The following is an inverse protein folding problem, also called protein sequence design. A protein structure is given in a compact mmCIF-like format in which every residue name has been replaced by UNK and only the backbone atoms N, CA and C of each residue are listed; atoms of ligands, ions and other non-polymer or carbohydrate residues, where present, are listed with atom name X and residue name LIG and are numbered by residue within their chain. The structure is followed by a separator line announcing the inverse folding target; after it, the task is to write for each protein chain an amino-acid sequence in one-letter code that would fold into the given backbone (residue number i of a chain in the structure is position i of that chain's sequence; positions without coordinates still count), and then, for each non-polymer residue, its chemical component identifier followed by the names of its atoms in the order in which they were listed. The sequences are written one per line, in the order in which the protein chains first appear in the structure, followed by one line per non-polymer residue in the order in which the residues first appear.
data_IF_259624885931
#
_entry.id   IF_259624885931
#
_cell.length_a   1.000
_cell.length_b   1.000
_cell.length_c   1.000
_cell.angle_alpha   90.00
_cell.angle_beta   90.00
_cell.angle_gamma   90.00
#
_symmetry.space_group_name_H-M   'P 1'
#
loop_
_entity.id
_entity.type
_entity.pdbx_description
1 polymer ?
#
# COMPACT_ATOMS: atom_id res chain seq x y z
N UNK A 1 13.63 -12.97 -14.50
CA UNK A 1 13.18 -11.79 -13.53
C UNK A 1 13.99 -11.58 -12.42
N UNK A 2 14.82 -10.13 -12.51
CA UNK A 2 15.70 -9.85 -11.47
C UNK A 2 14.41 -8.99 -9.87
N UNK A 3 15.10 -9.82 -9.30
CA UNK A 3 14.88 -9.07 -7.74
C UNK A 3 15.85 -8.06 -7.21
N UNK A 4 15.54 -6.90 -6.36
CA UNK A 4 16.20 -5.73 -5.72
C UNK A 4 15.18 -5.46 -4.35
N UNK A 5 16.32 -5.64 -3.48
CA UNK A 5 15.99 -6.17 -2.17
C UNK A 5 16.40 -4.75 -1.72
N UNK A 6 16.16 -4.14 -0.44
CA UNK A 6 16.13 -3.03 0.00
C UNK A 6 15.93 -2.45 1.90
N UNK A 7 16.85 -1.75 2.15
CA UNK A 7 15.76 -1.48 3.70
C UNK A 7 16.50 0.17 3.19
N UNK A 8 15.10 0.90 4.12
CA UNK A 8 14.78 2.91 3.83
C UNK A 8 14.71 3.26 4.96
N UNK A 9 15.24 4.15 5.44
CA UNK A 9 14.60 5.26 6.39
C UNK A 9 13.57 6.08 5.91
N UNK A 10 12.64 6.33 6.55
CA UNK A 10 11.73 7.43 7.09
C UNK A 10 11.62 8.16 7.77
N UNK A 11 12.65 9.23 7.58
CA UNK A 11 13.12 10.24 8.76
C UNK A 11 11.90 11.49 8.59
N UNK A 12 10.94 11.96 9.02
CA UNK A 12 10.00 12.76 9.15
C UNK A 12 9.92 13.95 10.17
N UNK A 13 9.48 15.12 9.59
CA UNK A 13 9.42 16.55 10.51
C UNK A 13 7.97 17.06 10.33
N UNK A 14 7.68 17.43 11.37
CA UNK A 14 5.98 18.07 11.36
C UNK A 14 6.21 20.17 10.88
N UNK A 15 5.16 20.05 9.88
CA UNK A 15 5.27 21.61 9.72
C UNK A 15 4.06 21.72 10.12
N UNK A 16 3.87 23.49 9.36
CA UNK A 16 2.36 23.77 9.55
C UNK A 16 1.71 23.43 8.14
N UNK A 17 2.75 22.98 7.04
CA UNK A 17 1.88 22.84 5.56
C UNK A 17 2.02 21.34 5.73
N UNK A 18 2.28 20.70 6.68
CA UNK A 18 1.96 19.30 6.43
C UNK A 18 3.45 18.31 6.68
N UNK A 19 3.20 17.14 6.85
CA UNK A 19 4.57 16.26 6.91
C UNK A 19 5.80 16.70 5.84
N UNK A 20 6.82 16.54 6.59
CA UNK A 20 8.34 16.94 5.65
C UNK A 20 9.20 15.57 6.06
N UNK A 21 9.95 15.04 4.59
CA UNK A 21 10.93 14.00 4.34
C UNK A 21 11.99 14.32 4.24
N UNK A 22 12.78 13.87 4.98
CA UNK A 22 14.28 13.72 4.91
C UNK A 22 14.49 13.21 3.77
N UNK A 23 15.58 13.67 2.64
CA UNK A 23 16.00 13.08 1.69
C UNK A 23 17.51 13.90 1.73
N UNK A 24 18.10 12.85 1.13
CA UNK A 24 20.21 12.99 0.67
C UNK A 24 20.34 12.89 -0.70
N UNK A 25 20.77 14.05 -0.97
CA UNK A 25 21.57 14.62 -2.22
C UNK A 25 22.50 13.11 -3.25
N UNK A 26 22.68 12.82 -3.98
CA UNK A 26 23.19 11.30 -4.30
C UNK A 26 23.34 11.63 -6.01
N UNK A 27 25.02 11.86 -6.18
CA UNK A 27 25.95 12.99 -7.69
C UNK A 27 25.43 11.13 -8.26
N UNK A 28 25.44 9.70 -8.09
CA UNK A 28 24.86 8.64 -9.57
C UNK A 28 23.68 8.40 -9.93
N UNK A 29 22.43 9.66 -9.49
CA UNK A 29 21.08 9.90 -9.74
C UNK A 29 21.23 11.26 -9.67
N UNK A 30 21.70 12.47 -9.88
CA UNK A 30 21.56 14.28 -9.59
C UNK A 30 20.50 14.21 -9.26
N UNK A 31 19.90 14.04 -8.02
CA UNK A 31 19.13 14.01 -7.25
C UNK A 31 18.67 13.62 -5.93
N UNK A 32 17.90 14.23 -5.09
CA UNK A 32 17.54 13.45 -3.75
C UNK A 32 16.54 12.58 -3.25
N UNK A 33 17.07 11.56 -2.97
CA UNK A 33 16.81 10.25 -2.58
C UNK A 33 16.33 10.11 -1.14
N UNK A 34 15.49 9.07 -0.49
CA UNK A 34 15.23 8.71 1.12
C UNK A 34 16.65 7.62 0.99
N UNK A 35 16.86 7.80 2.94
CA UNK A 35 18.02 7.45 3.11
C UNK A 35 17.66 5.90 2.89
N UNK A 36 18.92 5.45 2.47
CA UNK A 36 18.70 3.69 2.57
C UNK A 36 19.48 2.71 1.37
N UNK A 37 19.14 1.88 1.58
CA UNK A 37 20.16 0.91 0.23
C UNK A 37 19.22 -0.49 0.27
N UNK A 38 20.38 -1.36 -0.45
CA UNK A 38 20.68 -2.66 -0.86
C UNK A 38 20.96 -3.96 0.37
N UNK A 39 20.24 -4.67 0.37
CA UNK A 39 20.72 -5.70 1.89
C UNK A 39 21.65 -6.65 1.24
N UNK A 40 22.65 -6.57 2.19
CA UNK A 40 23.94 -7.20 1.89
C UNK A 40 23.50 -8.95 2.17
N UNK A 41 24.33 -9.89 1.69
CA UNK A 41 24.42 -11.05 1.96
C UNK A 41 24.20 -11.68 3.45
N UNK A 42 23.05 -12.24 3.43
CA UNK A 42 22.69 -12.98 4.82
C UNK A 42 21.83 -11.78 6.25
N UNK A 43 22.08 -10.22 5.62
CA UNK A 43 21.39 -8.96 6.59
C UNK A 43 20.28 -9.12 6.34
N UNK A 44 19.67 -8.90 7.56
CA UNK A 44 18.10 -8.84 7.84
C UNK A 44 18.08 -7.33 7.34
N UNK A 45 16.31 -6.86 7.58
CA UNK A 45 16.11 -5.34 6.51
C UNK A 45 16.31 -4.73 7.59
N UNK A 46 15.97 -4.47 9.46
CA UNK A 46 16.58 -4.05 10.05
C UNK A 46 18.45 -3.58 10.44
N UNK A 47 18.87 -4.70 10.49
CA UNK A 47 20.65 -4.62 10.14
C UNK A 47 20.98 -3.61 9.29
N UNK A 48 20.48 -4.06 7.89
CA UNK A 48 20.64 -3.22 6.76
C UNK A 48 20.01 -1.66 6.52
N UNK A 49 18.54 -1.35 7.47
CA UNK A 49 18.12 0.37 7.67
C UNK A 49 19.72 1.01 8.82
N UNK A 50 19.91 0.20 9.64
CA UNK A 50 20.96 0.70 10.74
C UNK A 50 22.39 1.05 10.10
N UNK A 51 22.50 0.14 9.38
CA UNK A 51 23.75 0.16 8.81
C UNK A 51 24.08 1.54 7.67
N UNK A 52 22.68 1.35 6.71
CA UNK A 52 22.53 2.62 5.89
C UNK A 52 22.21 3.71 6.48
N UNK A 53 21.73 3.99 7.52
CA UNK A 53 21.27 5.22 7.64
C UNK A 53 22.77 5.92 8.67
N UNK A 54 23.23 5.22 9.43
CA UNK A 54 24.75 5.41 9.68
C UNK A 54 26.06 5.89 8.90
N UNK A 55 25.75 5.30 7.75
CA UNK A 55 26.97 5.54 6.53
C UNK A 55 26.19 6.72 6.07
N UNK A 56 25.12 6.98 5.48
CA UNK A 56 24.41 8.39 4.89
C UNK A 56 24.54 9.51 5.46
N UNK A 57 24.10 9.23 7.05
CA UNK A 57 23.83 10.23 7.84
C UNK A 57 25.27 10.72 8.76
N UNK A 58 26.75 9.68 8.34
CA UNK A 58 27.66 9.89 9.61
C UNK A 58 26.93 9.92 10.80
N UNK A 59 26.42 8.86 11.32
CA UNK A 59 26.08 8.62 12.55
C UNK A 59 26.11 7.32 13.33
N UNK A 60 26.55 6.65 14.63
CA UNK A 60 26.99 6.36 15.42
C UNK A 60 25.68 5.19 15.70
N UNK A 61 25.70 4.18 15.80
CA UNK A 61 24.71 3.06 15.88
C UNK A 61 23.65 3.81 17.21
N UNK A 62 24.21 4.05 18.51
CA UNK A 62 24.11 4.51 19.46
C UNK A 62 22.83 5.72 19.33
N UNK A 63 23.38 6.44 18.18
CA UNK A 63 22.58 7.84 18.45
C UNK A 63 20.80 7.97 17.43
N UNK A 64 20.67 6.62 17.23
CA UNK A 64 19.46 6.53 16.44
C UNK A 64 18.44 5.38 17.48
N UNK A 65 17.23 5.78 17.13
CA UNK A 65 16.18 4.96 17.32
C UNK A 65 15.72 4.48 16.22
N UNK A 66 15.79 3.37 15.63
CA UNK A 66 15.14 2.52 14.72
C UNK A 66 14.04 1.89 15.06
N UNK A 67 12.33 2.34 14.32
CA UNK A 67 11.45 1.41 15.02
C UNK A 67 11.69 -0.35 14.73
N UNK A 68 11.23 -1.36 16.00
CA UNK A 68 11.82 -2.47 15.86
C UNK A 68 11.30 -3.37 14.29
N UNK A 69 10.32 -2.54 13.56
CA UNK A 69 9.65 -3.14 12.78
C UNK A 69 9.43 -1.98 11.58
N UNK A 70 9.15 -2.44 10.34
CA UNK A 70 9.42 -1.50 9.20
C UNK A 70 7.73 -0.99 9.67
N UNK A 71 7.76 0.03 8.67
CA UNK A 71 6.43 0.99 8.82
C UNK A 71 5.40 0.79 7.35
N UNK A 72 6.41 0.12 6.67
CA UNK A 72 5.99 -0.34 5.27
C UNK A 72 6.65 -1.52 4.46
N UNK A 73 5.94 -2.65 4.17
CA UNK A 73 6.38 -3.57 3.33
C UNK A 73 5.65 -3.37 2.16
N UNK A 74 6.86 -3.14 1.12
CA UNK A 74 7.07 -2.48 -0.12
C UNK A 74 7.31 -3.94 -1.03
N UNK A 75 6.28 -4.05 -2.04
CA UNK A 75 6.29 -5.77 -2.80
C UNK A 75 5.91 -5.16 -4.09
N UNK A 76 6.80 -4.89 -5.64
CA UNK A 76 6.17 -4.35 -6.49
C UNK A 76 7.24 -4.72 -7.90
N UNK A 77 6.51 -4.63 -8.70
CA UNK A 77 6.84 -4.84 -10.14
C UNK A 77 6.83 -3.76 -10.86
N UNK A 78 8.47 -3.61 -11.56
CA UNK A 78 8.47 -2.12 -12.04
C UNK A 78 9.69 -2.14 -13.17
N UNK A 79 9.66 -1.74 -14.54
CA UNK A 79 10.73 -1.67 -15.20
C UNK A 79 11.75 -0.64 -14.70
N UNK A 80 12.99 -1.37 -14.35
CA UNK A 80 13.96 -0.78 -13.67
C UNK A 80 15.02 0.19 -14.80
N UNK A 81 14.90 1.10 -14.94
CA UNK A 81 15.51 2.06 -16.01
C UNK A 81 17.23 1.79 -16.09
N UNK A 82 17.95 1.35 -14.91
CA UNK A 82 19.06 0.93 -14.50
C UNK A 82 19.45 -0.21 -15.16
N UNK A 83 18.25 -1.15 -14.95
CA UNK A 83 18.91 -2.54 -15.21
C UNK A 83 18.44 -2.62 -16.40
N UNK A 84 17.44 -2.31 -17.24
CA UNK A 84 16.42 -2.36 -18.28
C UNK A 84 15.79 -3.50 -18.45
N UNK A 85 15.26 -3.57 -17.38
CA UNK A 85 14.45 -5.16 -17.22
C UNK A 85 13.70 -4.77 -15.62
N UNK A 86 12.43 -5.38 -16.22
CA UNK A 86 11.24 -5.92 -15.20
C UNK A 86 12.14 -5.86 -13.83
N UNK A 87 11.93 -5.79 -12.95
CA UNK A 87 12.16 -5.98 -11.30
C UNK A 87 11.18 -6.22 -10.45
N UNK A 88 11.33 -7.28 -9.75
CA UNK A 88 10.73 -7.63 -8.65
C UNK A 88 11.45 -6.40 -7.49
N UNK A 89 11.09 -5.38 -7.07
CA UNK A 89 11.23 -4.76 -5.98
C UNK A 89 10.51 -5.18 -4.44
N UNK A 90 11.42 -5.39 -3.56
CA UNK A 90 11.00 -5.81 -2.19
C UNK A 90 11.64 -4.74 -0.60
N UNK A 91 10.89 -4.10 -0.49
CA UNK A 91 11.40 -2.90 0.24
C UNK A 91 10.83 -2.96 1.78
N UNK A 92 11.66 -2.50 2.70
CA UNK A 92 11.23 -2.56 4.10
C UNK A 92 11.58 -1.08 4.46
N UNK A 93 10.77 0.29 4.83
CA UNK A 93 10.76 1.22 5.18
C UNK A 93 10.52 1.44 6.77
N UNK A 94 11.84 1.82 7.89
CA UNK A 94 11.45 2.26 9.08
C UNK A 94 11.26 3.46 9.28
N UNK A 95 10.50 3.92 9.93
CA UNK A 95 10.71 5.15 11.10
C UNK A 95 11.92 4.97 11.89
N UNK A 96 12.58 5.95 11.26
CA UNK A 96 14.27 6.51 11.84
C UNK A 96 13.90 7.97 12.48
N UNK A 97 14.78 7.84 13.69
CA UNK A 97 14.68 9.26 14.69
C UNK A 97 16.21 8.96 15.41
N UNK A 98 17.09 10.24 15.06
CA UNK A 98 17.78 10.90 15.38
C UNK A 98 17.68 10.87 17.41
N UNK A 99 18.59 10.81 18.43
CA UNK A 99 17.71 10.35 19.76
C UNK A 99 17.89 11.87 20.44
N UNK A 100 18.84 12.51 19.63
CA UNK A 100 19.17 13.82 19.91
C UNK A 100 18.49 14.95 18.91
N UNK A 101 17.36 15.99 19.31
CA UNK A 101 17.34 16.93 18.62
C UNK A 101 18.21 17.99 18.26
N UNK A 102 19.08 18.46 18.73
CA UNK A 102 20.34 18.93 18.11
C UNK A 102 21.20 18.11 16.76
N UNK A 103 21.12 17.24 17.12
CA UNK A 103 21.67 16.08 16.27
C UNK A 103 20.85 16.19 14.69
N UNK A 104 19.51 16.08 15.41
CA UNK A 104 18.24 16.11 13.96
C UNK A 104 18.39 17.22 13.12
N UNK A 105 19.00 18.65 13.89
CA UNK A 105 19.04 19.82 13.63
C UNK A 105 20.68 19.89 12.69
N UNK A 106 21.72 19.41 13.05
CA UNK A 106 22.60 19.06 12.52
C UNK A 106 23.03 18.00 11.12
N UNK A 107 22.14 17.14 11.46
CA UNK A 107 21.96 16.57 10.16
C UNK A 107 21.79 16.71 9.03
N UNK A 108 20.31 17.87 9.20
CA UNK A 108 19.63 18.71 8.77
C UNK A 108 20.20 20.54 7.67
N UNK A 109 21.17 20.45 8.43
CA UNK A 109 21.85 21.69 7.71
C UNK A 109 22.65 21.14 7.10
N UNK A 110 23.07 20.04 6.73
CA UNK A 110 24.32 19.18 5.66
C UNK A 110 23.82 19.64 4.03
N UNK A 111 24.08 19.97 3.47
CA UNK A 111 23.95 20.48 2.00
C UNK A 111 23.68 19.45 1.12
N UNK A 112 24.12 17.82 1.61
CA UNK A 112 23.19 16.79 0.86
C UNK A 112 22.14 16.67 1.25
N UNK A 113 22.20 16.89 2.31
CA UNK A 113 20.30 16.84 3.07
C UNK A 113 19.43 17.80 2.89
N UNK A 114 17.86 17.64 2.28
CA UNK A 114 16.85 18.16 2.40
C UNK A 114 15.69 18.13 3.01
N UNK A 115 14.76 18.84 3.57
CA UNK A 115 13.30 18.44 3.85
C UNK A 115 12.51 18.68 2.55
N UNK A 116 11.99 17.71 2.21
CA UNK A 116 11.01 17.70 1.56
C UNK A 116 9.32 17.94 1.73
N UNK A 117 9.00 18.64 0.76
CA UNK A 117 7.32 18.69 1.32
C UNK A 117 6.24 17.57 0.04
N UNK A 118 5.09 17.39 0.43
CA UNK A 118 4.31 16.61 -0.41
C UNK A 118 4.23 17.50 -1.81
N UNK A 119 4.01 18.82 -1.77
CA UNK A 119 3.81 19.39 -2.55
C UNK A 119 5.33 19.26 -3.94
N UNK A 120 7.04 19.52 -2.68
CA UNK A 120 7.86 19.01 -3.67
C UNK A 120 7.90 17.88 -4.36
N UNK A 121 7.78 16.77 -3.84
CA UNK A 121 7.92 15.70 -4.14
C UNK A 121 6.53 15.61 -5.67
N UNK A 122 5.18 15.95 -5.40
CA UNK A 122 4.64 16.23 -6.33
C UNK A 122 5.04 16.84 -7.84
N UNK A 123 5.75 17.80 -7.67
CA UNK A 123 6.39 18.79 -8.71
C UNK A 123 7.97 17.80 -9.59
N UNK A 124 8.52 17.24 -8.21
CA UNK A 124 9.22 16.55 -8.84
C UNK A 124 10.69 17.26 -8.63
N UNK A 125 10.55 18.47 -7.60
CA UNK A 125 12.04 18.98 -7.31
C UNK A 125 11.58 20.51 -6.03
N UNK A 126 12.62 20.51 -5.09
CA UNK A 126 12.55 21.18 -4.76
C UNK A 126 12.08 22.69 -4.98
N UNK A 127 12.02 23.96 -3.65
CA UNK A 127 11.58 24.85 -4.22
C UNK A 127 13.15 25.82 -4.80
N UNK A 128 14.33 25.51 -3.99
CA UNK A 128 15.57 26.01 -4.95
C UNK A 128 15.72 25.11 -6.19
N UNK A 129 14.98 24.14 -6.91
CA UNK A 129 15.35 23.48 -8.03
C UNK A 129 15.89 22.54 -7.99
N UNK A 130 16.24 22.14 -6.42
CA UNK A 130 16.99 20.79 -7.04
C UNK A 130 15.85 19.59 -7.15
N UNK A 131 16.57 18.75 -8.30
CA UNK A 131 15.67 17.64 -8.71
C UNK A 131 15.44 16.29 -7.62
N UNK A 132 14.09 16.12 -7.36
CA UNK A 132 14.02 15.28 -6.31
C UNK A 132 13.48 13.49 -7.36
N UNK A 133 14.21 12.67 -7.13
CA UNK A 133 13.75 11.18 -7.57
C UNK A 133 12.24 11.03 -7.80
N UNK A 134 11.98 10.30 -8.58
CA UNK A 134 10.86 9.99 -9.28
C UNK A 134 10.30 8.74 -7.63
N UNK A 135 11.61 8.14 -7.51
CA UNK A 135 11.16 6.80 -6.63
C UNK A 135 10.66 7.65 -5.26
N UNK A 136 11.53 8.57 -4.91
CA UNK A 136 10.76 9.30 -3.62
C UNK A 136 9.08 9.39 -3.53
N UNK A 137 8.85 10.12 -4.64
CA UNK A 137 7.37 10.32 -4.52
C UNK A 137 6.67 8.45 -4.75
N UNK A 138 7.21 7.43 -5.69
CA UNK A 138 6.54 6.26 -5.67
C UNK A 138 6.48 5.64 -4.62
N UNK A 139 7.30 6.00 -3.55
CA UNK A 139 8.16 4.87 -2.41
C UNK A 139 6.84 5.37 -1.40
N UNK A 140 6.38 6.80 -1.42
CA UNK A 140 5.97 7.69 -0.10
C UNK A 140 4.57 7.33 -0.83
N UNK A 141 4.43 7.00 -1.82
CA UNK A 141 2.92 6.48 -1.83
C UNK A 141 2.78 5.44 -1.79
N UNK A 142 3.53 4.31 -2.62
CA UNK A 142 3.04 3.06 -2.25
C UNK A 142 3.06 3.16 -0.70
N UNK A 143 3.91 3.14 0.66
CA UNK A 143 4.05 3.11 1.46
C UNK A 143 2.72 4.03 2.00
N UNK A 144 1.69 4.58 1.75
CA UNK A 144 1.04 5.59 2.24
C UNK A 144 0.94 6.64 3.29
N UNK A 145 2.46 7.39 2.94
CA UNK A 145 2.64 8.33 3.47
C UNK A 145 2.23 10.07 2.65
N UNK A 146 1.88 9.82 1.31
CA UNK A 146 1.58 10.79 1.33
C UNK A 146 0.51 10.34 -0.04
N UNK A 147 -0.49 11.42 -0.47
CA UNK A 147 -1.61 10.21 -1.26
C UNK A 147 -1.05 10.59 -2.63
N UNK A 148 -1.56 9.03 -3.28
CA UNK A 148 -0.93 9.17 -5.16
C UNK A 148 -2.16 10.00 -5.92
N UNK A 149 -1.33 10.81 -6.28
CA UNK A 149 -2.33 11.34 -7.34
C UNK A 149 -3.21 10.38 -8.30
N UNK A 150 -4.40 10.12 -8.96
CA UNK A 150 -4.86 9.75 -9.38
C UNK A 150 -4.47 9.87 -10.96
N UNK A 151 -4.08 8.76 -11.68
CA UNK A 151 -3.95 8.85 -13.22
C UNK A 151 -4.56 8.84 -13.99
N UNK A 152 -5.26 9.59 -14.75
CA UNK A 152 -6.45 10.26 -15.46
C UNK A 152 -6.64 9.13 -16.45
N UNK A 153 -5.73 8.17 -16.80
CA UNK A 153 -5.26 7.46 -18.10
C UNK A 153 -5.80 5.83 -17.79
N UNK A 154 -6.46 5.82 -16.27
CA UNK A 154 -6.39 5.00 -15.25
C UNK A 154 -7.62 4.93 -15.16
N UNK A 155 -8.59 4.06 -15.37
CA UNK A 155 -9.79 3.63 -13.94
C UNK A 155 -9.23 2.48 -13.34
N UNK A 156 -9.59 2.99 -12.22
CA UNK A 156 -9.59 2.28 -11.02
C UNK A 156 -10.62 1.56 -9.74
N UNK A 157 -10.83 0.07 -10.38
CA UNK A 157 -12.04 -0.78 -9.36
C UNK A 157 -11.18 -1.31 -8.17
N UNK A 158 -11.81 -0.63 -6.57
CA UNK A 158 -11.40 -0.93 -5.74
C UNK A 158 -12.91 -2.05 -5.29
N UNK A 159 -12.69 -3.16 -4.62
CA UNK A 159 -13.03 -4.46 -4.17
C UNK A 159 -13.50 -4.53 -2.72
N UNK A 160 -14.60 -4.95 -2.48
CA UNK A 160 -15.20 -4.91 -0.61
C UNK A 160 -16.15 -6.22 -0.50
N UNK A 161 -15.90 -6.62 0.12
CA UNK A 161 -17.35 -7.92 -0.17
C UNK A 161 -17.09 -9.10 1.06
N UNK A 162 -18.49 -9.91 1.01
CA UNK A 162 -17.95 -10.84 1.89
C UNK A 162 -17.02 -11.78 1.54
N UNK A 163 -16.46 -12.38 3.09
CA UNK A 163 -15.28 -13.65 2.81
C UNK A 163 -15.91 -14.84 2.96
N UNK A 164 -17.15 -15.14 2.91
CA UNK A 164 -17.76 -16.53 3.53
C UNK A 164 -19.13 -16.27 2.07
N UNK A 165 -18.63 -16.51 0.98
CA UNK A 165 -19.59 -16.42 0.14
C UNK A 165 -20.07 -17.83 -0.03
N UNK A 166 -21.59 -17.99 -0.21
CA UNK A 166 -22.48 -19.51 -0.37
C UNK A 166 -22.03 -20.23 -1.61
N UNK A 167 -21.54 -21.47 -1.25
CA UNK A 167 -20.61 -22.40 -2.71
C UNK A 167 -21.53 -22.32 -4.07
N UNK A 168 -23.10 -22.49 -3.83
CA UNK A 168 -24.03 -22.52 -4.73
C UNK A 168 -24.25 -21.13 -5.37
N UNK A 169 -23.61 -20.08 -4.87
CA UNK A 169 -24.02 -18.55 -5.80
C UNK A 169 -22.53 -18.51 -6.15
N UNK A 170 -21.47 -19.64 -6.56
CA UNK A 170 -19.93 -18.83 -7.22
C UNK A 170 -20.48 -18.47 -8.43
N UNK A 171 -20.90 -19.30 -9.21
CA UNK A 171 -21.59 -19.80 -10.69
C UNK A 171 -22.18 -18.34 -10.52
N UNK A 172 -22.92 -17.61 -10.37
CA UNK A 172 -24.32 -16.78 -10.43
C UNK A 172 -23.16 -15.51 -9.98
N UNK A 173 -22.49 -15.54 -9.27
CA UNK A 173 -21.65 -14.40 -8.57
C UNK A 173 -20.56 -13.93 -9.64
N UNK A 174 -19.79 -15.00 -9.91
CA UNK A 174 -18.87 -15.03 -11.25
C UNK A 174 -19.24 -14.21 -12.57
N UNK A 175 -20.65 -14.77 -12.77
CA UNK A 175 -21.14 -13.70 -14.46
C UNK A 175 -21.22 -12.72 -13.81
N UNK A 176 -22.15 -12.44 -12.38
CA UNK A 176 -22.45 -10.83 -12.11
C UNK A 176 -20.65 -10.17 -11.99
N UNK A 177 -20.04 -10.92 -11.33
CA UNK A 177 -19.01 -9.65 -11.62
C UNK A 177 -18.36 -9.76 -13.15
N UNK A 178 -18.08 -10.69 -13.68
CA UNK A 178 -18.39 -9.88 -15.08
C UNK A 178 -19.06 -9.41 -15.84
N UNK A 179 -20.04 -9.08 -15.78
CA UNK A 179 -21.23 -8.24 -15.83
C UNK A 179 -20.51 -6.74 -15.59
N UNK A 180 -20.39 -6.69 -14.27
CA UNK A 180 -20.09 -5.73 -13.84
C UNK A 180 -18.86 -5.31 -14.13
N UNK A 181 -17.79 -6.19 -14.74
CA UNK A 181 -16.36 -5.51 -15.60
C UNK A 181 -16.72 -4.76 -16.74
N UNK A 182 -17.92 -5.61 -17.54
CA UNK A 182 -18.34 -5.22 -19.12
C UNK A 182 -18.54 -3.68 -18.93
N UNK A 183 -19.66 -3.43 -17.78
CA UNK A 183 -19.65 -1.63 -17.44
C UNK A 183 -19.03 -1.23 -16.89
N UNK A 184 -17.77 -1.47 -16.30
CA UNK A 184 -16.21 -0.77 -16.24
C UNK A 184 -15.63 -0.65 -17.40
N UNK A 185 -15.65 -1.35 -18.49
CA UNK A 185 -14.85 -1.30 -19.98
C UNK A 185 -15.48 0.00 -20.69
N UNK A 186 -16.93 0.09 -20.72
CA UNK A 186 -17.91 1.02 -21.02
C UNK A 186 -17.51 2.65 -20.34
N UNK A 187 -17.87 2.79 -19.12
CA UNK A 187 -17.26 3.74 -18.00
C UNK A 187 -15.73 3.93 -18.83
N UNK A 188 -14.77 3.21 -18.95
CA UNK A 188 -13.30 3.41 -18.56
C UNK A 188 -13.30 4.05 -20.60
N UNK A 189 -13.84 4.16 -20.82
CA UNK A 189 -14.08 5.08 -22.42
C UNK A 189 -12.96 5.04 -23.51
N UNK A 190 -11.68 3.55 -23.21
CA UNK A 190 -10.49 3.60 -23.57
C UNK A 190 -9.28 3.48 -22.36
N UNK A 191 -9.60 3.97 -21.59
CA UNK A 191 -8.69 3.86 -20.30
C UNK A 191 -8.17 2.46 -19.98
N UNK A 192 -7.08 2.54 -19.13
CA UNK A 192 -6.44 1.51 -18.77
C UNK A 192 -7.24 1.10 -17.36
N UNK A 193 -7.72 -0.28 -16.99
CA UNK A 193 -8.21 -0.84 -15.67
C UNK A 193 -7.59 -1.55 -15.18
N UNK A 194 -7.31 -1.00 -13.83
CA UNK A 194 -6.69 -1.67 -12.65
C UNK A 194 -7.84 -1.93 -11.72
N UNK A 195 -7.17 -2.97 -10.83
CA UNK A 195 -8.13 -4.04 -9.68
C UNK A 195 -7.32 -3.61 -8.55
N UNK A 196 -8.17 -2.92 -7.40
CA UNK A 196 -7.32 -2.62 -6.20
C UNK A 196 -7.94 -3.98 -5.24
N UNK A 197 -7.80 -5.21 -4.88
CA UNK A 197 -8.57 -5.84 -3.61
C UNK A 197 -7.17 -6.06 -2.57
N UNK A 198 -7.21 -6.55 -1.65
CA UNK A 198 -7.00 -6.68 -0.21
C UNK A 198 -6.74 -8.34 -0.10
N UNK A 199 -7.45 -9.07 -1.97
CA UNK A 199 -7.35 -10.86 -1.80
C UNK A 199 -7.74 -11.38 -0.30
N UNK A 200 -8.63 -10.75 0.39
CA UNK A 200 -9.23 -12.00 0.98
C UNK A 200 -9.80 -13.09 0.38
N UNK A 201 -10.36 -14.04 1.18
CA UNK A 201 -10.87 -15.36 0.49
C UNK A 201 -12.59 -14.66 0.36
N UNK A 202 -13.61 -15.11 -0.83
CA UNK A 202 -14.78 -14.93 -0.81
C UNK A 202 -14.51 -13.66 -1.96
N UNK A 203 -15.11 -12.87 -1.80
CA UNK A 203 -15.42 -11.52 -2.96
C UNK A 203 -13.87 -10.92 -3.56
N UNK A 204 -13.36 -10.89 -2.94
CA UNK A 204 -11.84 -10.12 -2.78
C UNK A 204 -10.73 -11.01 -3.95
N UNK A 205 -10.80 -12.30 -3.77
CA UNK A 205 -10.23 -13.54 -4.68
C UNK A 205 -11.14 -13.72 -5.75
N UNK A 206 -12.39 -13.97 -5.75
CA UNK A 206 -13.30 -13.78 -6.87
C UNK A 206 -12.99 -12.75 -7.75
N UNK A 207 -13.05 -11.89 -7.58
CA UNK A 207 -13.11 -10.06 -8.82
C UNK A 207 -11.37 -10.35 -9.08
N UNK A 208 -10.41 -10.32 -7.91
CA UNK A 208 -9.12 -10.43 -8.77
C UNK A 208 -8.72 -11.55 -9.53
N UNK A 209 -9.36 -12.73 -9.41
CA UNK A 209 -9.34 -14.27 -10.46
C UNK A 209 -9.71 -13.53 -11.97
N UNK A 210 -11.14 -12.92 -11.67
CA UNK A 210 -11.67 -12.37 -12.59
C UNK A 210 -10.93 -11.29 -14.00
N UNK A 211 -10.56 -10.45 -12.78
CA UNK A 211 -9.77 -9.21 -13.26
C UNK A 211 -8.28 -10.00 -14.11
N UNK A 212 -7.20 -10.97 -13.15
CA UNK A 212 -6.67 -11.74 -14.18
C UNK A 212 -6.80 -11.96 -15.31
N UNK A 213 -8.02 -12.78 -15.70
CA UNK A 213 -8.56 -13.62 -16.78
C UNK A 213 -9.08 -12.54 -17.77
N UNK A 214 -9.21 -11.69 -17.30
CA UNK A 214 -8.85 -10.39 -18.55
C UNK A 214 -7.88 -9.53 -18.74
N UNK A 215 -6.62 -9.86 -18.35
CA UNK A 215 -5.81 -9.16 -18.57
C UNK A 215 -5.25 -8.23 -17.62
N UNK A 216 -6.22 -7.39 -16.89
CA UNK A 216 -6.33 -6.49 -15.83
C UNK A 216 -5.26 -6.44 -14.84
N UNK A 217 -4.58 -5.09 -14.57
CA UNK A 217 -3.62 -5.38 -13.72
C UNK A 217 -4.28 -5.49 -12.05
N UNK A 218 -3.99 -6.45 -11.20
CA UNK A 218 -4.07 -6.44 -10.47
C UNK A 218 -3.49 -5.61 -9.38
N UNK A 219 -3.84 -4.91 -8.26
CA UNK A 219 -2.80 -4.42 -7.27
C UNK A 219 -3.53 -5.23 -5.44
N UNK A 220 -2.48 -5.03 -4.89
CA UNK A 220 -3.32 -5.46 -3.50
C UNK A 220 -2.51 -4.72 -2.08
N UNK A 221 -3.92 -3.60 -1.56
CA UNK A 221 -3.18 -3.56 -0.66
C UNK A 221 -3.15 -4.05 0.59
N UNK A 222 -2.52 -4.76 1.33
CA UNK A 222 -2.65 -5.64 2.47
C UNK A 222 -3.08 -5.09 3.86
N UNK A 223 -3.86 -5.35 4.35
CA UNK A 223 -4.53 -5.23 5.61
C UNK A 223 -3.08 -5.23 7.40
N UNK A 224 -2.70 -5.84 6.70
CA UNK A 224 -1.41 -6.73 7.59
C UNK A 224 -0.15 -6.65 6.87
N UNK A 225 1.28 -6.58 7.29
CA UNK A 225 2.09 -7.32 7.21
C UNK A 225 1.81 -8.58 6.41
N UNK A 226 2.47 -8.75 5.65
CA UNK A 226 2.66 -10.04 4.72
C UNK A 226 2.50 -11.57 5.75
N UNK A 227 3.48 -11.73 6.54
CA UNK A 227 3.69 -12.51 7.74
C UNK A 227 2.43 -12.54 8.49
N UNK A 228 1.66 -11.42 9.14
CA UNK A 228 0.70 -11.94 9.93
C UNK A 228 -0.93 -12.12 8.55
N UNK A 229 -0.58 -11.51 8.01
CA UNK A 229 -1.61 -11.76 6.89
C UNK A 229 -2.06 -13.01 6.32
N UNK A 230 -0.55 -13.81 6.08
CA UNK A 230 -0.63 -15.31 5.73
C UNK A 230 -1.00 -16.00 7.01
N UNK A 231 -0.90 -15.68 7.60
CA UNK A 231 -1.78 -16.25 9.00
C UNK A 231 -3.59 -16.63 9.17
N UNK A 232 -4.06 -15.90 8.19
CA UNK A 232 -5.60 -15.37 8.34
C UNK A 232 -6.02 -16.90 7.24
N UNK A 233 -4.93 -17.41 6.84
CA UNK A 233 -5.53 -18.27 5.57
C UNK A 233 -4.55 -20.01 6.03
N UNK A 234 -5.60 -20.92 5.39
CA UNK A 234 -5.25 -22.41 5.78
C UNK A 234 -5.33 -23.07 4.30
N UNK A 235 -4.73 -24.52 4.53
CA UNK A 235 -4.07 -24.74 3.29
C UNK A 235 -4.67 -24.15 2.00
N UNK A 236 -5.25 -24.85 1.04
CA UNK A 236 -5.72 -24.14 -0.55
C UNK A 236 -5.88 -22.52 0.00
N UNK A 237 -6.60 -22.19 0.81
CA UNK A 237 -6.75 -20.60 0.69
C UNK A 237 -5.51 -20.17 0.56
N UNK A 238 -4.18 -20.23 1.61
CA UNK A 238 -2.99 -19.69 1.87
C UNK A 238 -2.56 -20.10 -0.03
N UNK A 239 -2.68 -21.20 -0.51
CA UNK A 239 -2.10 -21.30 -1.75
C UNK A 239 -2.49 -20.59 -3.39
N UNK A 240 -3.84 -20.05 -2.91
CA UNK A 240 -4.48 -19.01 -3.85
C UNK A 240 -4.11 -17.88 -3.72
N UNK A 241 -3.96 -17.59 -2.30
CA UNK A 241 -3.37 -16.01 -2.00
C UNK A 241 -2.24 -15.87 -2.50
N UNK A 242 -1.28 -16.82 -2.18
CA UNK A 242 0.45 -16.67 -2.37
C UNK A 242 0.33 -16.61 -4.19
N UNK A 243 -0.58 -17.14 -4.95
CA UNK A 243 -0.40 -17.63 -6.43
C UNK A 243 -0.95 -16.19 -7.20
N UNK A 244 -2.40 -15.76 -6.51
CA UNK A 244 -3.01 -13.85 -6.68
C UNK A 244 -1.92 -12.81 -6.55
N UNK A 245 -1.12 -13.17 -5.10
CA UNK A 245 0.11 -11.90 -4.77
C UNK A 245 1.08 -12.10 -5.88
N UNK A 246 1.75 -13.66 -6.62
CA UNK A 246 2.39 -13.22 -7.23
C UNK A 246 2.09 -12.88 -8.71
N UNK A 247 0.82 -13.27 -9.21
CA UNK A 247 0.80 -12.16 -10.31
C UNK A 247 0.05 -10.83 -10.17
N UNK A 248 -0.24 -10.24 -9.09
CA UNK A 248 -0.39 -9.03 -8.63
C UNK A 248 1.11 -8.07 -8.95
N UNK A 249 0.36 -6.57 -10.14
CA UNK A 249 1.09 -6.25 -10.44
C UNK A 249 2.52 -5.39 -8.89
N UNK A 250 1.57 -5.83 -8.33
CA UNK A 250 2.18 -4.98 -7.23
C UNK A 250 1.14 -5.11 -5.61
N UNK A 251 1.98 -5.17 -4.95
CA UNK A 251 1.80 -5.50 -3.52
C UNK A 251 2.02 -4.35 -2.27
N UNK A 252 1.31 -4.01 -0.78
CA UNK A 252 1.84 -3.35 0.19
C UNK A 252 1.09 -3.65 0.75
N UNK A 253 1.74 -4.09 2.30
CA UNK A 253 1.29 -3.46 3.54
C UNK A 253 0.59 -1.96 4.32
N UNK A 254 -0.39 -1.92 4.70
CA UNK A 254 -0.56 -0.65 5.04
C UNK A 254 0.03 -0.59 6.34
N UNK A 255 0.49 1.22 6.36
CA UNK A 255 1.10 1.42 7.91
C UNK A 255 0.29 1.36 8.85
N UNK A 256 1.00 1.25 9.99
CA UNK A 256 0.61 0.59 11.45
C UNK A 256 -0.23 1.89 11.92
N UNK A 257 -1.54 1.92 12.47
CA UNK A 257 -1.63 3.37 12.99
C UNK A 257 -0.40 2.93 14.58
N UNK A 258 -0.09 4.86 14.71
CA UNK A 258 0.60 4.68 15.81
C UNK A 258 0.72 4.34 16.93
N UNK A 259 -0.93 3.68 17.29
CA UNK A 259 -0.90 3.28 18.90
C UNK A 259 -1.33 1.65 18.94
N UNK A 260 -0.59 1.55 17.55
CA UNK A 260 -1.24 -0.35 17.22
C UNK A 260 0.08 -0.84 17.20
N UNK A 261 0.64 -2.29 17.92
CA UNK A 261 1.58 -2.79 17.96
C UNK A 261 1.52 -4.05 17.12
N UNK A 262 2.35 -4.58 16.32
CA UNK A 262 2.55 -5.58 15.37
C UNK A 262 2.16 -6.91 16.91
N UNK A 263 2.47 -7.08 17.82
CA UNK A 263 2.49 -7.77 19.13
C UNK A 263 0.92 -8.74 18.88
N UNK A 264 -0.02 -7.11 19.24
CA UNK A 264 -1.32 -6.64 18.60
C UNK A 264 -1.64 -7.27 17.89
N UNK A 265 -1.28 -7.71 16.77
CA UNK A 265 -2.00 -8.35 15.74
C UNK A 265 -1.77 -9.89 15.49
N UNK A 266 -0.93 -10.68 16.53
CA UNK A 266 -1.01 -12.01 15.88
C UNK A 266 -2.26 -12.85 17.11
N UNK A 267 -2.96 -12.08 17.62
CA UNK A 267 -4.62 -12.38 17.87
C UNK A 267 -5.86 -11.66 17.16
N UNK A 268 -6.63 -12.45 16.88
CA UNK A 268 -8.11 -11.62 16.72
C UNK A 268 -8.28 -10.82 17.89
N UNK A 269 -8.17 -9.38 17.62
CA UNK A 269 -9.03 -8.02 18.29
C UNK A 269 -8.81 -6.82 18.04
N UNK A 270 -8.91 -6.04 18.57
CA UNK A 270 -9.50 -4.44 18.32
C UNK A 270 -8.49 -3.92 16.88
N UNK A 271 -6.86 -4.09 17.48
CA UNK A 271 -6.14 -3.37 16.51
C UNK A 271 -6.28 -4.22 15.10
N UNK A 272 -6.30 -5.34 15.36
CA UNK A 272 -6.46 -6.25 13.97
C UNK A 272 -8.04 -5.37 12.67
N UNK A 273 -9.05 -5.63 13.71
CA UNK A 273 -10.27 -5.05 13.52
C UNK A 273 -10.11 -3.47 12.54
N UNK A 274 -9.12 -2.49 13.09
CA UNK A 274 -8.94 -1.65 12.75
C UNK A 274 -7.64 -1.31 11.66
N UNK A 275 -7.01 -2.11 11.49
CA UNK A 275 -6.06 -2.70 9.79
C UNK A 275 -7.16 -3.18 9.28
N UNK A 276 -7.88 -3.67 9.17
CA UNK A 276 -8.90 -4.24 8.29
C UNK A 276 -9.92 -3.22 7.75
N UNK A 277 -10.48 -2.46 9.11
CA UNK A 277 -10.97 -0.68 8.26
C UNK A 277 -10.18 -0.22 7.34
N UNK A 278 -8.68 0.00 7.67
CA UNK A 278 -8.03 0.88 7.31
C UNK A 278 -7.94 0.61 5.45
N UNK A 279 -7.74 -1.14 5.41
CA UNK A 279 -7.44 -1.18 4.25
C UNK A 279 -8.93 -1.14 3.21
N UNK A 280 -10.29 -1.09 4.03
CA UNK A 280 -11.51 -0.62 3.52
C UNK A 280 -11.11 0.52 3.36
N UNK A 281 -11.31 1.62 3.61
CA UNK A 281 -10.99 3.00 3.29
C UNK A 281 -9.76 3.36 2.61
N UNK A 282 -8.71 3.05 2.44
CA UNK A 282 -7.78 3.35 1.72
C UNK A 282 -8.13 2.55 0.36
N UNK A 283 -8.79 1.37 0.26
CA UNK A 283 -9.30 1.13 -1.49
C UNK A 283 -10.44 2.11 -2.23
N UNK A 284 -11.63 2.25 -1.23
CA UNK A 284 -12.42 3.75 -1.14
C UNK A 284 -11.52 4.45 -2.16
N UNK A 285 -10.76 5.28 -0.63
CA UNK A 285 -9.80 7.03 -1.21
C UNK A 285 -9.61 6.14 -2.66
N UNK A 286 -9.16 5.43 -3.32
CA UNK A 286 -8.20 5.41 -4.60
C UNK A 286 -8.83 4.47 -5.68
N UNK A 287 -10.09 4.35 -5.49
CA UNK A 287 -10.82 3.48 -6.46
C UNK A 287 -12.07 5.03 -7.16
N UNK A 288 -12.13 4.61 -8.10
CA UNK A 288 -13.25 5.40 -8.92
C UNK A 288 -14.34 4.75 -9.27
N UNK A 289 -14.34 3.81 -9.04
CA UNK A 289 -15.47 2.21 -8.75
C UNK A 289 -15.44 1.19 -7.75
N UNK A 290 -16.41 1.57 -7.34
CA UNK A 290 -15.78 -0.04 -5.82
C UNK A 290 -17.00 -0.91 -6.05
N UNK A 291 -16.57 -2.16 -6.36
CA UNK A 291 -17.44 -3.22 -6.53
C UNK A 291 -17.78 -3.71 -5.21
N UNK A 292 -19.02 -3.81 -4.63
CA UNK A 292 -19.31 -3.93 -3.64
C UNK A 292 -20.15 -5.70 -3.67
N UNK A 293 -19.56 -6.37 -3.04
CA UNK A 293 -20.03 -7.84 -3.20
C UNK A 293 -20.62 -8.14 -1.59
N UNK A 294 -22.05 -7.78 -1.62
CA UNK A 294 -22.54 -7.59 -0.53
C UNK A 294 -24.35 -8.12 -0.07
N UNK A 295 -24.70 -8.51 0.75
CA UNK A 295 -26.23 -9.67 0.88
C UNK A 295 -27.15 -7.93 0.92
N UNK A 296 -26.39 -6.99 1.55
CA UNK A 296 -27.15 -5.61 1.96
C UNK A 296 -27.55 -5.43 3.29
N UNK A 297 -26.98 -6.73 4.09
CA UNK A 297 -26.84 -6.61 5.51
C UNK A 297 -25.81 -6.46 6.83
N UNK A 298 -26.50 -5.43 7.48
CA UNK A 298 -25.50 -5.00 8.76
C UNK A 298 -24.72 -5.92 9.57
N UNK A 299 -23.43 -6.03 9.47
CA UNK A 299 -22.71 -7.28 10.38
C UNK A 299 -22.49 -7.00 11.71
N UNK A 300 -22.17 -5.35 11.49
CA UNK A 300 -22.03 -4.91 12.98
C UNK A 300 -20.63 -5.10 13.28
N UNK A 301 -19.55 -5.69 12.37
CA UNK A 301 -18.67 -5.77 13.42
C UNK A 301 -17.41 -5.19 11.92
N UNK A 302 -16.69 -4.51 13.19
CA UNK A 302 -15.63 -3.19 12.95
C UNK A 302 -14.71 -3.76 11.92
N UNK A 303 -14.32 -3.12 11.07
CA UNK A 303 -13.87 -3.44 9.40
C UNK A 303 -14.58 -4.28 8.57
N UNK A 304 -15.84 -4.53 8.75
CA UNK A 304 -16.89 -5.16 8.04
C UNK A 304 -17.16 -4.82 6.53
N UNK A 305 -17.86 -4.92 6.03
CA UNK A 305 -18.10 -4.70 3.81
C UNK A 305 -19.35 -3.37 4.72
N UNK A 306 -20.07 -3.62 5.56
CA UNK A 306 -20.84 -2.65 5.93
C UNK A 306 -20.47 -1.26 6.50
N UNK A 307 -19.14 -1.54 7.14
CA UNK A 307 -18.34 -0.36 7.69
C UNK A 307 -17.72 0.52 6.24
N UNK A 308 -17.10 -0.10 5.55
CA UNK A 308 -16.23 0.06 4.15
C UNK A 308 -17.37 1.13 3.31
N UNK A 309 -18.93 0.44 3.03
CA UNK A 309 -19.72 0.99 2.40
C UNK A 309 -20.51 2.40 3.13
N UNK A 310 -20.31 2.05 4.60
CA UNK A 310 -20.44 3.27 5.21
C UNK A 310 -19.76 4.77 4.89
N UNK A 311 -18.40 4.26 4.96
CA UNK A 311 -16.99 5.48 5.14
C UNK A 311 -17.50 5.69 3.42
N UNK A 312 -17.39 5.05 2.24
CA UNK A 312 -17.57 4.96 1.11
C UNK A 312 -18.80 5.92 0.72
N UNK A 313 -20.10 6.06 1.52
CA UNK A 313 -21.04 7.04 1.59
C UNK A 313 -20.92 8.63 2.38
N UNK A 314 -20.47 8.46 3.17
CA UNK A 314 -19.83 9.52 4.18
C UNK A 314 -18.89 10.51 4.02
N UNK A 315 -17.38 10.01 3.01
CA UNK A 315 -16.74 10.79 2.60
C UNK A 315 -17.14 11.62 1.39
N UNK A 316 -18.41 11.11 0.73
CA UNK A 316 -19.01 12.07 -0.59
C UNK A 316 -19.42 12.91 -0.52
N UNK A 317 -19.92 13.15 0.82
CA UNK A 317 -20.91 14.33 0.66
C UNK A 317 -19.92 15.78 0.37
N UNK A 318 -19.73 15.28 -1.08
CA UNK A 318 -18.73 16.98 -1.17
C UNK A 318 -18.03 16.86 -2.34
N UNK A 319 -17.46 15.46 -2.93
CA UNK A 319 -16.67 15.63 -4.15
C UNK A 319 -17.75 14.34 -5.17
N UNK A 320 -17.23 14.57 -6.62
CA UNK A 320 -17.55 13.27 -7.72
C UNK A 320 -18.04 12.54 -7.41
N UNK A 321 -19.41 11.89 -7.40
CA UNK A 321 -19.65 10.61 -6.81
C UNK A 321 -18.99 9.18 -7.66
N UNK A 322 -18.47 8.64 -6.19
CA UNK A 322 -17.99 7.37 -6.57
C UNK A 322 -18.96 6.12 -6.97
N UNK A 323 -18.76 5.42 -7.73
CA UNK A 323 -19.22 4.69 -8.70
C UNK A 323 -19.50 3.44 -7.90
N UNK A 324 -20.49 3.26 -6.76
CA UNK A 324 -20.98 1.86 -6.30
C UNK A 324 -21.46 1.06 -7.28
N UNK A 325 -20.67 0.30 -7.61
CA UNK A 325 -21.58 -1.23 -8.34
C UNK A 325 -21.67 -2.17 -7.69
N UNK A 326 -22.78 -2.44 -6.70
CA UNK A 326 -23.62 -3.55 -5.31
C UNK A 326 -23.65 -5.25 -6.52
N UNK A 327 -23.30 -5.46 -6.01
CA UNK A 327 -23.69 -7.03 -6.72
C UNK A 327 -23.75 -8.25 -5.53
N UNK A 328 -25.24 -8.46 -5.45
CA UNK A 328 -26.21 -9.02 -4.48
C UNK A 328 -24.80 -10.30 -4.54
N UNK A 329 -24.78 -10.97 -3.06
CA UNK A 329 -24.57 -12.17 -2.78
C UNK A 329 -24.70 -11.79 -1.62
N UNK A 330 -25.40 -13.68 -1.22
CA UNK A 330 -25.43 -14.40 0.14
C UNK A 330 -24.30 -14.87 0.76
N UNK A 331 -24.47 -14.90 2.10
CA UNK A 331 -23.18 -15.10 3.27
C UNK A 331 -23.44 -16.77 3.71
N UNK A 332 -22.42 -17.38 3.57
CA UNK A 332 -22.41 -18.98 4.36
C UNK A 332 -23.25 -19.20 5.31
N UNK A 333 -23.88 -19.64 5.76
CA UNK A 333 -24.17 -20.26 7.18
C UNK A 333 -24.97 -19.10 7.80
N UNK A 334 -25.55 -17.99 7.34
CA UNK A 334 -26.47 -17.07 7.58
C UNK A 334 -27.73 -17.04 7.00
N UNK A 335 -28.49 -17.60 8.62
CA UNK A 335 -29.93 -17.38 8.70
C UNK A 335 -30.34 -15.90 9.01
#
# INVERSE_FOLDING_TARGET
MRTSTAALALITNSSPQGPQFLTQWNEGWEGLRLIGGHLGSGESFHECVLRKTCEELQLCETDLNIAPRPVAHLNFQQFSERARVVTKYRFEMYDVSPRDRDQLVAIAARPENEWVTEEEIGRGQTRNGRPISRTVRLLLEKSGRIEAERDPEVLTIGVTGHRNLEPQDYSETRLAVNLAFDDAEELAQGRKIEVLSPLAEGADKLVAEAALQRGYVLKAPLPLPLEFYETDFDGRALDSFRHLLKQAREWYSLPLPGDVHLNDLHTHGPDRNRMYAAVGEHVVDRCDILFALWDGRESGQTGGTDDTLKYALRERIGTEPLGVKHIRVERAGGT
#
